data_IF_820521068633
#
_entry.id   IF_820521068633
#
_cell.length_a   1.000
_cell.length_b   1.000
_cell.length_c   1.000
_cell.angle_alpha   90.00
_cell.angle_beta   90.00
_cell.angle_gamma   90.00
#
_symmetry.space_group_name_H-M   'P 1'
#
loop_
_entity.id
_entity.type
_entity.pdbx_description
1 polymer ?
#
# COMPACT_ATOMS: atom_id res chain seq x y z
N UNK A 1 -35.81 17.68 18.61
CA UNK A 1 -35.12 17.00 19.39
C UNK A 1 -35.09 15.51 18.64
N UNK A 2 -36.30 15.10 18.21
CA UNK A 2 -35.34 13.68 17.48
C UNK A 2 -33.73 13.51 16.68
N UNK A 3 -33.52 14.59 16.41
CA UNK A 3 -32.65 14.79 14.89
C UNK A 3 -31.03 14.81 16.54
N UNK A 4 -31.00 15.14 17.33
CA UNK A 4 -29.90 15.24 18.28
C UNK A 4 -30.10 14.25 18.94
N UNK A 5 -31.41 13.06 19.37
CA UNK A 5 -30.96 12.11 19.93
C UNK A 5 -30.31 10.90 18.81
N UNK A 6 -30.48 11.25 17.81
CA UNK A 6 -30.41 10.04 16.27
C UNK A 6 -28.65 10.58 16.09
N UNK A 7 -27.85 11.82 16.64
CA UNK A 7 -26.62 12.07 16.54
C UNK A 7 -26.04 11.67 18.03
N UNK A 8 -26.55 11.69 18.86
CA UNK A 8 -26.32 10.85 20.08
C UNK A 8 -25.98 9.43 19.61
N UNK A 9 -26.67 9.15 19.32
CA UNK A 9 -26.73 7.38 18.94
C UNK A 9 -25.44 6.68 17.85
N UNK A 10 -25.66 8.10 16.85
CA UNK A 10 -24.32 7.95 16.03
C UNK A 10 -23.71 8.13 17.09
N UNK A 11 -22.87 9.07 17.55
CA UNK A 11 -21.81 8.97 18.24
C UNK A 11 -21.20 8.37 19.43
N UNK A 12 -22.11 7.48 19.92
CA UNK A 12 -22.03 6.68 20.97
C UNK A 12 -21.67 5.23 20.01
N UNK A 13 -22.42 4.84 19.08
CA UNK A 13 -22.07 3.77 18.45
C UNK A 13 -20.45 3.41 17.81
N UNK A 14 -20.24 5.27 17.24
CA UNK A 14 -18.91 5.56 16.84
C UNK A 14 -17.65 5.67 18.19
N UNK A 15 -17.91 5.68 19.07
CA UNK A 15 -17.06 5.36 20.01
C UNK A 15 -16.90 4.22 20.73
N UNK A 16 -18.03 3.10 20.82
CA UNK A 16 -18.17 1.85 20.74
C UNK A 16 -17.19 0.59 19.75
N UNK A 17 -17.51 1.55 18.34
CA UNK A 17 -16.81 0.67 17.43
C UNK A 17 -14.88 1.46 17.53
N UNK A 18 -14.84 2.41 17.81
CA UNK A 18 -13.26 2.94 17.56
C UNK A 18 -12.65 2.27 18.73
N UNK A 19 -13.51 2.04 20.10
CA UNK A 19 -13.07 0.89 21.61
C UNK A 19 -12.92 -0.62 20.52
N UNK A 20 -13.49 -1.62 20.24
CA UNK A 20 -13.56 -2.53 19.66
C UNK A 20 -12.18 -2.53 18.51
N UNK A 21 -12.06 -1.32 17.55
CA UNK A 21 -11.12 -1.44 16.47
C UNK A 21 -9.98 -1.47 17.65
N UNK A 22 -9.82 -0.71 18.45
CA UNK A 22 -8.45 -0.39 19.11
C UNK A 22 -8.03 -1.66 20.03
N UNK A 23 -8.82 -2.25 20.61
CA UNK A 23 -8.79 -3.68 21.07
C UNK A 23 -8.08 -5.08 20.23
N UNK A 24 -9.15 -4.95 18.76
CA UNK A 24 -8.40 -5.71 17.52
C UNK A 24 -6.79 -5.17 17.25
N UNK A 25 -6.83 -4.07 17.00
CA UNK A 25 -5.23 -3.87 16.57
C UNK A 25 -4.36 -3.97 17.83
N UNK A 26 -4.26 -3.71 18.70
CA UNK A 26 -3.73 -4.59 19.97
C UNK A 26 -3.50 -6.06 20.19
N UNK A 27 -4.62 -6.45 19.67
CA UNK A 27 -4.49 -8.10 19.94
C UNK A 27 -3.59 -8.49 19.14
N UNK A 28 -3.87 -8.08 17.85
CA UNK A 28 -3.45 -8.55 16.69
C UNK A 28 -1.83 -7.50 16.12
N UNK A 29 -1.71 -6.80 16.79
CA UNK A 29 -0.37 -6.05 16.79
C UNK A 29 0.89 -7.15 16.14
N UNK A 30 1.02 -7.79 16.59
CA UNK A 30 1.96 -9.02 16.01
C UNK A 30 1.81 -9.92 15.18
N UNK A 31 0.37 -9.83 14.60
CA UNK A 31 0.24 -10.31 13.28
C UNK A 31 -0.70 -9.33 12.08
N UNK A 32 0.04 -7.71 12.35
CA UNK A 32 -0.71 -6.83 11.57
C UNK A 32 0.25 -7.06 10.01
N UNK A 33 0.44 -6.67 9.36
CA UNK A 33 1.09 -6.90 7.45
C UNK A 33 2.59 -6.54 7.56
N UNK A 34 2.30 -4.93 8.84
CA UNK A 34 3.72 -4.72 9.18
C UNK A 34 4.64 -5.63 10.16
N UNK A 35 3.90 -6.29 10.90
CA UNK A 35 4.78 -7.15 12.41
C UNK A 35 5.32 -8.58 11.37
N UNK A 36 4.95 -8.78 10.31
CA UNK A 36 4.61 -10.03 9.82
C UNK A 36 5.63 -9.97 8.88
N UNK A 37 5.84 -8.60 8.06
CA UNK A 37 7.07 -7.81 7.22
C UNK A 37 8.22 -7.67 7.78
N UNK A 38 8.21 -7.51 9.12
CA UNK A 38 9.43 -6.87 9.48
C UNK A 38 10.05 -8.25 10.03
N UNK A 39 9.37 -9.52 10.37
CA UNK A 39 10.05 -10.46 10.24
C UNK A 39 10.64 -11.44 8.77
N UNK A 40 9.66 -10.94 8.28
CA UNK A 40 10.60 -11.32 6.55
C UNK A 40 11.97 -10.32 6.42
N UNK A 41 11.69 -9.11 6.65
CA UNK A 41 12.75 -8.34 6.09
C UNK A 41 14.32 -8.45 6.97
N UNK A 42 13.64 -8.84 8.45
CA UNK A 42 14.83 -9.32 9.09
C UNK A 42 15.68 -10.88 8.82
N UNK A 43 14.87 -11.50 7.69
CA UNK A 43 15.43 -12.92 7.54
C UNK A 43 16.14 -12.70 6.21
N UNK A 44 16.64 -11.57 5.83
CA UNK A 44 17.08 -10.90 4.67
C UNK A 44 18.44 -10.09 4.87
N UNK A 45 19.89 -10.76 3.69
CA UNK A 45 20.60 -9.99 4.12
C UNK A 45 20.87 -8.47 4.54
N UNK A 46 21.27 -7.75 5.48
CA UNK A 46 21.41 -6.77 5.93
C UNK A 46 21.11 -5.29 4.69
N UNK A 47 21.94 -5.66 4.10
CA UNK A 47 22.61 -4.95 2.78
C UNK A 47 20.86 -4.39 2.03
N UNK A 48 20.01 -5.20 1.70
CA UNK A 48 18.62 -5.47 1.01
C UNK A 48 17.67 -4.71 1.69
N UNK A 49 18.04 -5.04 3.09
CA UNK A 49 16.85 -4.81 3.55
C UNK A 49 16.08 -3.79 3.75
N UNK A 50 16.40 -2.59 3.39
CA UNK A 50 16.12 -1.02 2.81
C UNK A 50 15.72 -0.93 1.99
N UNK A 51 15.83 -1.83 0.66
CA UNK A 51 14.83 -2.20 -0.26
C UNK A 51 13.38 -2.89 -0.15
N UNK A 52 13.35 -3.83 0.75
CA UNK A 52 12.38 -4.57 1.04
C UNK A 52 11.20 -3.15 1.78
N UNK A 53 12.24 -2.63 2.23
CA UNK A 53 11.45 -1.52 3.45
C UNK A 53 10.45 -0.70 2.11
N UNK A 54 11.05 -0.13 1.79
CA UNK A 54 11.04 1.33 0.21
C UNK A 54 9.77 0.19 -0.61
N UNK A 55 9.70 -0.75 -0.45
CA UNK A 55 8.74 -1.94 -1.43
C UNK A 55 7.29 -1.91 -0.84
N UNK A 56 7.74 -2.01 0.64
CA UNK A 56 6.46 -1.85 1.66
C UNK A 56 6.04 -0.56 1.22
N UNK A 57 6.54 0.23 1.57
CA UNK A 57 6.12 1.57 1.81
C UNK A 57 5.61 1.93 0.52
N UNK A 58 5.83 1.57 -0.95
CA UNK A 58 5.40 1.99 -1.84
C UNK A 58 3.73 1.16 -2.11
N UNK A 59 3.95 -0.31 -1.68
CA UNK A 59 2.68 -1.11 -1.71
C UNK A 59 1.92 0.28 -0.45
N UNK A 60 2.17 0.23 0.07
CA UNK A 60 1.08 1.27 1.63
C UNK A 60 0.55 2.17 1.06
N UNK A 61 1.49 2.75 0.58
CA UNK A 61 0.97 4.21 -0.44
C UNK A 61 0.33 3.73 -1.24
N UNK A 62 0.15 2.91 -2.40
CA UNK A 62 -1.30 2.44 -2.85
C UNK A 62 -2.33 1.88 -2.36
N UNK A 63 -2.19 1.09 -1.83
CA UNK A 63 -3.28 1.23 -0.55
C UNK A 63 -4.09 2.48 0.47
N UNK A 64 -3.18 3.30 0.01
CA UNK A 64 -4.11 4.44 1.00
C UNK A 64 -4.49 5.56 -0.09
N UNK A 65 -3.88 5.36 -1.56
CA UNK A 65 -4.68 5.97 -2.34
C UNK A 65 -6.07 5.13 -3.09
N UNK A 66 -5.92 4.04 -3.10
CA UNK A 66 -7.38 3.14 -3.66
C UNK A 66 -8.18 3.51 -2.43
N UNK A 67 -7.48 3.97 -1.28
CA UNK A 67 -8.77 3.72 0.02
C UNK A 67 -9.53 5.09 -0.11
N UNK A 68 -8.48 5.99 -0.44
CA UNK A 68 -9.19 7.55 -1.04
C UNK A 68 -9.68 7.84 -1.85
N UNK A 69 -9.81 6.56 -3.36
CA UNK A 69 -10.49 6.90 -4.06
C UNK A 69 -11.68 6.41 -4.20
N UNK A 70 -11.92 5.14 -3.47
CA UNK A 70 -13.30 4.23 -3.02
C UNK A 70 -13.69 5.44 -2.06
N UNK A 71 -13.65 6.27 -1.22
CA UNK A 71 -13.50 7.07 -0.40
C UNK A 71 -14.54 8.20 -0.95
N UNK A 72 -13.35 8.74 -1.98
CA UNK A 72 -14.11 10.17 -2.98
C UNK A 72 -15.75 9.65 -3.54
N UNK A 73 -15.41 8.15 -4.10
CA UNK A 73 -17.06 7.75 -4.87
C UNK A 73 -17.97 7.90 -3.85
N UNK A 74 -17.79 7.06 -2.86
CA UNK A 74 -18.99 6.96 -1.90
C UNK A 74 -19.44 8.44 -1.08
N UNK A 75 -18.55 9.61 -0.94
CA UNK A 75 -18.98 10.82 -0.42
C UNK A 75 -19.29 11.35 -1.34
N UNK A 76 -19.46 11.56 -2.65
CA UNK A 76 -19.86 11.76 -4.11
C UNK A 76 -21.27 11.13 -4.23
N UNK A 77 -21.89 9.95 -3.54
CA UNK A 77 -23.29 8.75 -3.49
C UNK A 77 -23.12 7.82 -4.62
N UNK A 78 -21.98 7.65 -4.74
CA UNK A 78 -21.67 6.51 -6.12
C UNK A 78 -21.88 4.99 -5.13
N UNK A 79 -22.39 4.30 -5.72
CA UNK A 79 -22.73 2.83 -6.14
C UNK A 79 -21.28 2.11 -4.67
N UNK A 80 -22.02 0.97 -3.78
CA UNK A 80 -20.42 0.63 -3.37
C UNK A 80 -19.66 -0.36 -4.35
N UNK A 81 -20.24 -0.84 -5.53
CA UNK A 81 -19.47 -1.36 -7.10
C UNK A 81 -18.48 -0.48 -7.06
N UNK A 82 -19.42 1.03 -8.13
CA UNK A 82 -18.39 2.16 -8.42
C UNK A 82 -17.16 2.12 -7.29
N UNK A 83 -17.33 2.32 -6.00
CA UNK A 83 -16.05 2.33 -4.91
C UNK A 83 -15.25 1.57 -5.16
N UNK A 84 -15.68 0.37 -5.06
CA UNK A 84 -14.52 -0.95 -5.19
C UNK A 84 -14.00 -1.12 -6.72
N UNK A 85 -14.90 -0.31 -7.57
CA UNK A 85 -14.14 -0.58 -9.17
C UNK A 85 -13.07 0.90 -8.89
N UNK A 86 -13.44 1.91 -8.37
CA UNK A 86 -12.12 3.10 -8.13
C UNK A 86 -11.16 2.66 -7.44
N UNK A 87 -11.55 1.41 -6.13
CA UNK A 87 -10.61 1.01 -5.33
C UNK A 87 -9.26 0.09 -6.06
N UNK A 88 -10.15 -0.77 -7.13
CA UNK A 88 -9.46 -1.35 -8.05
C UNK A 88 -8.57 -1.35 -8.87
N UNK A 89 -9.13 -0.19 -9.64
CA UNK A 89 -8.47 0.79 -10.53
C UNK A 89 -6.59 1.65 -10.22
N UNK A 90 -7.03 2.14 -8.47
CA UNK A 90 -6.21 2.75 -8.12
C UNK A 90 -4.99 2.36 -7.13
N UNK A 91 -5.48 1.21 -6.69
CA UNK A 91 -4.56 -0.04 -6.31
C UNK A 91 -3.69 -0.85 -7.50
N UNK A 92 -3.59 -0.69 -8.25
CA UNK A 92 -3.38 -1.47 -9.94
C UNK A 92 -2.19 -0.95 -9.98
N UNK A 93 -1.11 -1.54 -9.96
CA UNK A 93 -0.15 -1.38 -10.38
C UNK A 93 0.24 -1.75 -11.74
N UNK A 94 1.24 -1.15 -12.65
CA UNK A 94 1.74 -2.10 -14.44
C UNK A 94 2.72 -2.71 -13.75
N UNK A 95 3.06 -3.75 -14.47
CA UNK A 95 4.44 -4.64 -14.21
C UNK A 95 5.64 -3.28 -14.60
N UNK A 96 5.95 -2.54 -15.44
CA UNK A 96 6.86 -1.68 -16.15
C UNK A 96 7.02 -0.78 -14.88
N UNK A 97 6.16 -0.22 -13.92
CA UNK A 97 6.46 0.51 -12.82
C UNK A 97 6.66 -0.28 -11.83
N UNK A 98 6.20 -1.90 -11.23
CA UNK A 98 7.77 -2.51 -10.73
C UNK A 98 8.78 -2.88 -10.93
N UNK A 99 9.14 -3.15 -12.65
CA UNK A 99 10.18 -2.67 -12.28
C UNK A 99 11.33 -1.81 -12.72
N UNK A 100 10.37 -0.64 -13.09
CA UNK A 100 11.19 0.88 -12.73
C UNK A 100 11.66 1.06 -10.91
N UNK A 101 10.34 0.81 -9.90
CA UNK A 101 10.28 1.48 -8.94
C UNK A 101 11.50 0.33 -8.70
N UNK A 102 11.48 -1.24 -8.53
CA UNK A 102 12.62 -1.94 -8.07
C UNK A 102 14.04 -2.28 -8.92
N UNK A 103 14.19 -1.12 -9.93
CA UNK A 103 15.25 -0.50 -10.51
C UNK A 103 15.88 0.76 -9.64
N UNK A 104 14.95 1.45 -9.70
CA UNK A 104 14.98 2.76 -8.60
C UNK A 104 15.39 2.55 -7.36
N UNK A 105 15.01 1.60 -6.67
CA UNK A 105 15.56 1.30 -5.41
C UNK A 105 16.81 0.66 -5.13
N UNK A 106 16.69 -0.41 -5.55
CA UNK A 106 18.54 -0.81 -6.22
C UNK A 106 19.79 0.01 -6.45
N UNK A 107 19.01 0.91 -7.32
CA UNK A 107 20.51 1.94 -7.61
C UNK A 107 20.37 2.62 -6.30
N UNK A 108 19.01 3.26 -5.74
CA UNK A 108 18.84 4.44 -4.47
C UNK A 108 20.11 3.52 -3.26
N UNK A 109 19.80 2.32 -3.45
CA UNK A 109 20.51 1.61 -1.40
C UNK A 109 21.97 0.78 -2.63
N UNK A 110 22.65 1.67 -3.38
CA UNK A 110 23.95 0.93 -3.84
C UNK A 110 23.83 -0.96 -4.14
N UNK A 111 23.07 -0.99 -4.73
CA UNK A 111 22.75 -2.76 -5.25
C UNK A 111 23.01 -2.74 -6.96
N UNK A 112 22.73 -1.46 -7.28
CA UNK A 112 22.93 -1.77 -8.76
C UNK A 112 23.49 -0.30 -9.46
N UNK A 113 24.30 -0.47 -10.67
CA UNK A 113 24.65 0.73 -10.88
C UNK A 113 23.75 1.54 -12.17
N UNK A 114 23.58 2.81 -12.22
CA UNK A 114 22.49 2.88 -13.13
C UNK A 114 22.99 3.25 -14.56
N UNK A 115 24.41 2.72 -14.68
CA UNK A 115 25.39 2.48 -16.41
C UNK A 115 24.77 1.47 -16.92
N UNK A 116 24.58 0.25 -16.11
CA UNK A 116 24.44 -1.49 -16.07
C UNK A 116 22.77 -1.42 -16.19
N UNK A 117 21.66 -0.93 -14.98
CA UNK A 117 20.40 -0.80 -15.80
C UNK A 117 20.16 -0.21 -17.07
N UNK A 118 20.46 0.93 -16.96
CA UNK A 118 20.25 1.58 -18.34
C UNK A 118 20.49 0.61 -19.58
N UNK A 119 21.26 -0.63 -19.62
CA UNK A 119 21.04 -1.32 -20.79
C UNK A 119 19.97 -2.09 -21.20
N UNK A 120 19.05 -1.96 -19.87
CA UNK A 120 17.85 -2.74 -19.76
C UNK A 120 16.78 -2.49 -20.91
N UNK A 121 15.62 -2.75 -21.50
CA UNK A 121 14.92 -1.86 -22.12
C UNK A 121 13.89 -1.74 -20.98
N UNK A 122 12.29 -1.57 -21.19
CA UNK A 122 11.36 -1.33 -20.23
C UNK A 122 10.89 -2.74 -19.90
N UNK A 123 10.97 -3.64 -20.55
CA UNK A 123 10.55 -5.12 -19.99
C UNK A 123 11.50 -6.00 -19.21
N UNK A 124 13.08 -5.48 -18.38
CA UNK A 124 13.99 -5.83 -18.00
C UNK A 124 14.73 -6.34 -18.82
N UNK A 125 14.80 -6.39 -20.26
CA UNK A 125 15.54 -7.40 -21.02
C UNK A 125 16.88 -6.78 -21.91
N UNK A 126 17.88 -7.29 -21.84
CA UNK A 126 19.02 -6.59 -22.66
C UNK A 126 18.72 -6.39 -24.07
N UNK A 127 19.28 -5.78 -24.73
CA UNK A 127 18.85 -5.69 -26.30
C UNK A 127 19.45 -6.84 -26.77
N UNK A 128 18.88 -7.52 -27.56
CA UNK A 128 19.27 -8.59 -29.03
C UNK A 128 19.91 -8.02 -29.78
N UNK A 129 21.24 -8.11 -30.35
CA UNK A 129 21.58 -8.06 -31.18
C UNK A 129 21.69 -8.81 -31.98
N UNK A 130 21.08 -8.50 -33.24
CA UNK A 130 20.58 -10.14 -34.70
C UNK A 130 21.79 -10.44 -35.04
#
# INVERSE_FOLDING_TARGET
>A
EHQKFIEQQRELARQELNKELDRINDKYKDNTPKASFSSFVASKPAQTQSVYWDMFNFQQEKVADARKAMKNVLDNGGSLQEARNAYHEAAAVKRIQLIDITKNLNIKHGLAEDSVQSTFNKYGKLPRYD
#
